data_IF_458340099035
#
_entry.id   IF_458340099035
#
_cell.length_a   1.000
_cell.length_b   1.000
_cell.length_c   1.000
_cell.angle_alpha   90.00
_cell.angle_beta   90.00
_cell.angle_gamma   90.00
#
_symmetry.space_group_name_H-M   'P 1'
#
loop_
_entity.id
_entity.type
_entity.pdbx_description
1 polymer ?
#
# COMPACT_ATOMS: atom_id res chain seq x y z
N UNK A 1 -17.66 -4.80 5.06
CA UNK A 1 -17.22 -4.97 7.14
C UNK A 1 -15.97 -3.23 6.58
N UNK A 2 -16.32 -2.50 7.59
CA UNK A 2 -15.26 -1.21 7.82
C UNK A 2 -14.03 -1.65 7.98
N UNK A 3 -12.95 -1.45 8.31
CA UNK A 3 -11.41 -1.48 8.03
C UNK A 3 -11.28 -0.50 9.42
N UNK A 4 -11.20 -0.74 10.69
CA UNK A 4 -10.89 0.41 11.98
C UNK A 4 -9.14 0.25 12.43
N UNK A 5 -8.64 0.51 13.15
CA UNK A 5 -7.89 0.97 14.04
C UNK A 5 -7.45 -0.10 15.02
N UNK A 6 -6.51 -1.11 15.57
CA UNK A 6 -6.34 -1.30 16.82
C UNK A 6 -4.63 -0.94 16.88
N UNK A 7 -4.65 -1.96 18.03
CA UNK A 7 -3.83 -1.99 18.69
C UNK A 7 -3.29 -3.92 18.63
N UNK A 8 -2.17 -4.58 18.86
CA UNK A 8 -1.71 -5.60 19.55
C UNK A 8 -1.87 -5.37 21.35
N UNK A 9 -2.44 -6.40 21.96
CA UNK A 9 -3.75 -6.53 23.34
C UNK A 9 -2.08 -5.79 24.49
N UNK A 10 -1.33 -5.32 23.88
CA UNK A 10 0.05 -4.78 24.70
C UNK A 10 1.03 -3.60 25.52
N UNK A 11 0.26 -2.78 23.73
CA UNK A 11 0.86 -1.78 23.34
C UNK A 11 0.13 0.04 24.13
N UNK A 12 1.04 0.90 24.89
CA UNK A 12 0.12 2.13 24.90
C UNK A 12 -0.20 2.42 23.48
N UNK A 13 -0.39 2.46 22.47
CA UNK A 13 -0.04 3.18 21.28
C UNK A 13 -1.32 4.17 20.81
N UNK A 14 -1.14 4.77 20.15
CA UNK A 14 -2.31 5.41 19.70
C UNK A 14 -3.47 4.63 19.00
N UNK A 15 -4.60 5.01 19.52
CA UNK A 15 -6.08 4.40 18.88
C UNK A 15 -6.99 5.43 18.29
N UNK A 16 -7.66 5.15 17.42
CA UNK A 16 -8.68 6.59 16.85
C UNK A 16 -9.77 6.32 18.33
N UNK A 17 -10.05 7.44 18.08
CA UNK A 17 -11.26 8.09 19.39
C UNK A 17 -12.00 7.16 20.05
N UNK A 18 -12.46 6.88 21.22
CA UNK A 18 -13.58 6.18 21.28
C UNK A 18 -14.92 6.58 21.26
N UNK A 19 -15.33 7.51 21.34
CA UNK A 19 -16.38 8.14 20.42
C UNK A 19 -16.48 7.57 18.98
N UNK A 20 -15.74 7.83 17.96
CA UNK A 20 -16.03 7.37 16.70
C UNK A 20 -15.85 6.12 16.92
N UNK A 21 -15.35 5.15 17.27
CA UNK A 21 -15.07 3.95 17.33
C UNK A 21 -16.97 2.88 17.79
N UNK A 22 -16.55 3.51 18.70
CA UNK A 22 -18.62 3.07 19.59
C UNK A 22 -19.55 3.50 18.21
N UNK A 23 -19.35 4.49 17.93
CA UNK A 23 -20.32 5.27 16.33
C UNK A 23 -19.84 4.48 15.36
N UNK A 24 -19.32 4.02 14.82
CA UNK A 24 -18.80 2.82 13.68
C UNK A 24 -19.55 1.47 14.14
N UNK A 25 -18.88 1.10 15.22
CA UNK A 25 -19.51 -0.21 15.80
C UNK A 25 -21.49 -0.25 15.88
N UNK A 26 -21.52 0.83 16.79
CA UNK A 26 -22.99 1.39 16.73
C UNK A 26 -23.71 1.30 15.70
N UNK A 27 -23.38 0.86 14.18
CA UNK A 27 -24.21 1.00 12.84
C UNK A 27 -24.64 0.19 12.61
N UNK A 28 -24.01 -1.24 13.15
CA UNK A 28 -24.08 -2.43 12.90
C UNK A 28 -23.84 -3.10 11.78
N UNK A 29 -24.40 -2.62 10.44
CA UNK A 29 -24.14 -3.06 9.34
C UNK A 29 -22.96 -3.17 8.80
N UNK A 30 -21.90 -2.78 9.27
CA UNK A 30 -20.86 -2.92 8.50
C UNK A 30 -19.73 -3.44 9.55
N UNK A 31 -20.03 -4.35 10.77
CA UNK A 31 -19.05 -4.63 11.67
C UNK A 31 -18.04 -4.49 11.33
N UNK A 32 -17.45 -3.29 11.82
CA UNK A 32 -15.51 -3.08 11.65
C UNK A 32 -15.03 -4.33 12.54
N UNK A 33 -13.94 -4.12 11.56
CA UNK A 33 -12.57 -5.17 11.86
C UNK A 33 -11.36 -3.89 12.09
N UNK A 34 -10.64 -4.12 13.20
CA UNK A 34 -9.57 -3.26 13.66
C UNK A 34 -7.86 -3.97 12.96
N UNK A 35 -7.72 -3.04 12.51
CA UNK A 35 -5.98 -3.58 11.33
C UNK A 35 -4.90 -2.70 11.99
N UNK A 36 -4.19 -3.58 12.37
CA UNK A 36 -2.57 -2.86 12.81
C UNK A 36 -2.24 -1.92 12.32
N UNK A 37 -2.16 -0.98 12.28
CA UNK A 37 -1.49 0.42 11.27
C UNK A 37 -0.25 1.04 12.08
N UNK A 38 0.10 0.83 13.77
CA UNK A 38 0.93 2.08 14.33
C UNK A 38 2.41 1.80 13.91
N UNK A 39 2.64 0.90 12.91
CA UNK A 39 4.10 0.51 13.01
C UNK A 39 3.90 1.71 12.08
N UNK A 40 3.73 2.62 11.16
CA UNK A 40 3.83 3.36 10.49
C UNK A 40 3.42 4.56 11.00
N UNK A 41 3.91 5.93 10.44
CA UNK A 41 4.17 7.20 11.04
C UNK A 41 2.88 8.08 11.11
N UNK A 42 2.42 8.13 9.83
CA UNK A 42 0.62 8.64 9.91
C UNK A 42 0.10 7.93 10.84
N UNK A 43 0.20 6.00 10.40
CA UNK A 43 -0.70 5.53 11.54
C UNK A 43 -1.87 5.06 10.37
N UNK A 44 -2.46 5.43 9.14
CA UNK A 44 -3.39 4.79 8.52
C UNK A 44 -3.19 3.58 7.60
N UNK A 45 -4.39 3.24 7.11
CA UNK A 45 -4.80 1.63 7.11
C UNK A 45 -4.46 2.09 5.55
N UNK A 46 -4.64 3.13 4.11
CA UNK A 46 -4.53 3.05 3.40
C UNK A 46 -2.59 3.24 2.85
N UNK A 47 -1.98 3.31 3.39
CA UNK A 47 -0.88 3.54 3.68
C UNK A 47 0.00 1.99 3.05
N UNK A 48 -0.97 1.08 3.35
CA UNK A 48 -0.27 -0.26 2.79
C UNK A 48 -1.50 -1.37 2.34
N UNK A 49 -2.79 -1.22 2.37
CA UNK A 49 -3.75 -1.98 1.77
C UNK A 49 -4.92 -1.01 1.20
N UNK A 50 -5.13 -1.46 -0.30
CA UNK A 50 -6.55 -1.00 -0.90
C UNK A 50 -7.26 -1.86 -2.02
N UNK A 51 -8.35 -1.82 -2.22
CA UNK A 51 -9.19 -3.02 -2.45
C UNK A 51 -9.69 -2.31 -3.92
N UNK A 52 -9.03 -3.36 -5.31
CA UNK A 52 -9.50 -2.99 -6.51
C UNK A 52 -10.33 -4.17 -7.15
N UNK A 53 -11.60 -3.76 -8.15
CA UNK A 53 -12.59 -4.42 -8.88
C UNK A 53 -11.89 -5.82 -9.35
N UNK A 54 -12.08 -7.07 -9.88
CA UNK A 54 -11.99 -8.11 -10.20
C UNK A 54 -13.11 -8.62 -10.66
N UNK A 55 -12.88 -9.43 -12.11
CA UNK A 55 -14.09 -9.97 -12.99
C UNK A 55 -14.28 -11.29 -12.70
N UNK A 56 -13.25 -12.07 -11.65
CA UNK A 56 -13.61 -13.40 -11.21
C UNK A 56 -13.51 -13.42 -10.08
N UNK A 57 -13.75 -14.48 -9.59
CA UNK A 57 -13.48 -15.30 -7.80
C UNK A 57 -14.79 -14.26 -7.22
N UNK A 58 -14.32 -13.22 -6.08
CA UNK A 58 -15.02 -12.88 -4.99
C UNK A 58 -15.42 -11.32 -5.78
N UNK A 59 -15.02 -11.22 -6.54
CA UNK A 59 -14.94 -9.26 -7.64
C UNK A 59 -14.12 -8.51 -7.43
N UNK A 60 -13.13 -9.05 -6.26
CA UNK A 60 -11.84 -7.73 -6.04
C UNK A 60 -10.76 -8.94 -6.18
N UNK A 61 -9.89 -7.49 -5.61
CA UNK A 61 -8.59 -8.45 -4.76
C UNK A 61 -8.37 -7.23 -4.00
N UNK A 62 -7.77 -7.89 -2.61
CA UNK A 62 -6.82 -7.05 -2.35
C UNK A 62 -5.43 -6.41 -2.43
N UNK A 63 -4.84 -5.56 -2.63
CA UNK A 63 -3.99 -4.92 -2.74
C UNK A 63 -2.96 -4.49 -1.55
N UNK A 64 -1.96 -5.41 -0.85
CA UNK A 64 -1.34 -4.88 0.12
C UNK A 64 0.57 -4.65 -0.17
N UNK A 65 1.00 -3.25 -0.08
CA UNK A 65 1.76 -3.37 0.12
C UNK A 65 3.51 -4.40 0.58
N UNK A 66 4.58 -4.65 -0.18
CA UNK A 66 5.09 -5.34 0.07
C UNK A 66 6.69 -5.67 0.20
N UNK A 67 7.16 -5.12 0.96
CA UNK A 67 8.54 -4.85 1.28
C UNK A 67 9.30 -6.37 0.20
N UNK A 68 8.78 -7.83 0.64
CA UNK A 68 9.01 -8.18 0.20
C UNK A 68 9.29 -8.87 -1.40
N UNK A 69 8.08 -8.16 -2.05
CA UNK A 69 7.99 -7.81 -3.25
C UNK A 69 9.07 -7.23 -4.21
N UNK A 70 9.57 -5.86 -3.34
CA UNK A 70 10.41 -5.27 -3.75
C UNK A 70 11.79 -5.60 -4.24
N UNK A 71 12.15 -6.69 -2.72
CA UNK A 71 13.75 -7.00 -2.80
C UNK A 71 13.34 -8.15 -3.79
N UNK A 72 12.64 -8.87 -4.04
CA UNK A 72 12.10 -9.66 -4.85
C UNK A 72 13.03 -8.91 -6.71
N UNK A 73 11.99 -8.30 -6.81
CA UNK A 73 12.22 -7.26 -7.93
C UNK A 73 13.70 -6.99 -7.99
N UNK A 74 13.72 -6.29 -7.06
CA UNK A 74 14.98 -5.59 -7.12
C UNK A 74 16.26 -6.49 -7.71
N UNK A 75 16.17 -7.76 -6.60
CA UNK A 75 16.89 -8.58 -7.18
C UNK A 75 17.00 -9.46 -8.40
N UNK A 76 15.58 -9.77 -9.19
CA UNK A 76 15.97 -10.26 -10.08
C UNK A 76 16.31 -9.00 -11.28
N UNK A 77 16.07 -7.81 -11.08
CA UNK A 77 17.16 -7.05 -11.97
C UNK A 77 18.36 -6.54 -12.24
N UNK A 78 18.64 -7.01 -11.04
CA UNK A 78 20.32 -7.09 -10.37
C UNK A 78 21.20 -8.63 -11.51
N UNK A 79 19.80 -9.46 -11.07
CA UNK A 79 20.23 -11.05 -11.80
C UNK A 79 20.32 -10.77 -13.51
N UNK A 80 19.62 -9.26 -13.76
CA UNK A 80 19.53 -9.06 -15.18
C UNK A 80 21.02 -8.20 -15.49
N UNK A 81 21.43 -8.01 -14.91
CA UNK A 81 22.53 -7.11 -14.89
C UNK A 81 22.30 -5.48 -15.00
N UNK A 82 21.32 -5.00 -14.43
CA UNK A 82 21.02 -3.85 -13.92
C UNK A 82 20.91 -3.19 -11.98
N UNK A 83 21.92 -3.42 -11.72
CA UNK A 83 22.18 -3.46 -10.64
C UNK A 83 22.67 -1.57 -10.38
N UNK A 84 22.92 -0.90 -11.12
CA UNK A 84 23.12 0.09 -11.48
C UNK A 84 22.24 1.04 -12.08
N UNK A 85 20.85 0.47 -12.20
CA UNK A 85 19.87 1.25 -12.01
C UNK A 85 19.45 2.45 -11.43
N UNK A 86 19.19 3.46 -10.84
CA UNK A 86 18.87 4.72 -10.10
C UNK A 86 17.56 4.64 -10.41
N UNK A 87 17.38 4.89 -9.18
CA UNK A 87 15.80 5.82 -8.61
C UNK A 87 16.04 7.22 -9.16
N UNK A 88 15.14 7.48 -10.14
CA UNK A 88 14.76 9.46 -10.72
C UNK A 88 13.65 10.04 -9.78
N UNK A 89 14.21 10.01 -8.10
CA UNK A 89 13.19 10.46 -7.27
C UNK A 89 13.30 12.12 -7.90
N UNK A 90 12.10 13.03 -8.14
CA UNK A 90 11.85 14.06 -7.95
C UNK A 90 12.81 14.98 -8.75
N UNK A 91 13.50 14.80 -9.94
CA UNK A 91 13.77 15.78 -10.75
C UNK A 91 13.20 17.25 -11.07
N UNK A 92 12.54 17.72 -10.24
CA UNK A 92 12.03 19.27 -10.69
C UNK A 92 12.38 20.08 -9.72
N UNK A 93 12.74 19.43 -8.20
CA UNK A 93 12.47 20.90 -7.07
C UNK A 93 13.79 20.39 -5.83
N UNK A 94 14.70 20.31 -6.27
CA UNK A 94 15.79 20.44 -5.21
C UNK A 94 16.09 20.23 -3.79
N UNK A 95 15.03 18.96 -3.71
CA UNK A 95 14.93 18.57 -2.45
C UNK A 95 14.42 17.33 -2.51
N UNK A 96 15.28 16.27 -3.24
CA UNK A 96 15.56 14.52 -3.65
C UNK A 96 16.06 14.02 -2.92
N UNK A 97 15.51 12.81 -2.58
CA UNK A 97 16.85 11.72 -1.97
C UNK A 97 17.52 11.73 -2.43
N UNK A 98 18.78 10.83 -2.28
CA UNK A 98 19.73 10.85 -3.40
C UNK A 98 19.48 9.63 -4.14
N UNK A 99 19.39 9.52 -5.35
CA UNK A 99 19.73 8.67 -6.43
C UNK A 99 19.58 7.27 -5.86
N UNK A 100 19.27 6.16 -5.42
CA UNK A 100 19.89 5.12 -4.82
C UNK A 100 20.24 4.17 -6.00
N UNK A 101 20.96 3.70 -6.26
CA UNK A 101 20.84 2.28 -6.84
C UNK A 101 20.29 0.99 -6.80
N UNK A 102 20.33 -0.09 -7.47
CA UNK A 102 19.49 -1.36 -6.91
C UNK A 102 20.63 -1.97 -6.33
N UNK A 103 22.10 -1.83 -6.64
CA UNK A 103 22.72 -2.84 -5.84
C UNK A 103 23.56 -1.53 -4.82
N UNK A 104 23.04 -0.71 -4.19
CA UNK A 104 22.94 0.35 -2.96
C UNK A 104 21.85 -0.48 -2.03
N UNK A 105 20.46 -0.30 -2.66
CA UNK A 105 19.36 -0.69 -1.58
C UNK A 105 19.51 -2.34 -1.39
N UNK A 106 20.07 -3.11 -1.92
CA UNK A 106 20.31 -4.44 -1.78
C UNK A 106 21.52 -5.03 -0.55
N UNK A 107 22.63 -3.40 -1.09
CA UNK A 107 23.53 -4.22 -0.01
C UNK A 107 22.91 -3.08 1.28
N UNK A 108 22.29 -2.17 1.30
CA UNK A 108 21.92 -1.60 2.62
C UNK A 108 21.61 -2.74 3.23
N UNK A 109 21.79 -3.19 4.24
CA UNK A 109 21.40 -3.89 5.65
C UNK A 109 20.52 -3.63 6.71
N UNK A 110 20.93 -2.66 6.81
CA UNK A 110 19.90 -1.49 7.81
C UNK A 110 18.55 -1.62 7.14
N UNK A 111 18.17 -1.07 6.11
CA UNK A 111 17.04 -0.96 5.45
C UNK A 111 16.46 -2.21 5.10
N UNK A 112 17.58 -3.37 4.97
CA UNK A 112 16.70 -4.71 4.96
C UNK A 112 16.11 -5.14 6.18
N UNK A 113 16.34 -5.47 7.17
CA UNK A 113 16.57 -5.58 8.30
C UNK A 113 15.10 -4.83 9.15
N UNK A 114 15.13 -3.42 8.56
CA UNK A 114 14.29 -2.52 9.01
C UNK A 114 12.68 -3.23 8.05
N UNK A 115 12.82 -3.47 6.72
CA UNK A 115 11.73 -3.63 5.91
C UNK A 115 11.43 -5.27 5.91
N UNK A 116 12.22 -6.22 6.57
CA UNK A 116 12.03 -7.43 7.25
C UNK A 116 10.63 -6.95 8.73
N UNK A 117 11.05 -5.69 8.93
CA UNK A 117 10.00 -5.80 10.63
C UNK A 117 8.91 -5.14 9.49
N UNK A 118 8.64 -3.95 9.20
CA UNK A 118 7.43 -3.55 8.12
C UNK A 118 7.00 -5.23 7.71
N UNK A 119 7.51 -6.15 7.13
CA UNK A 119 7.34 -6.96 6.14
C UNK A 119 5.83 -8.23 7.54
N UNK A 120 6.77 -7.93 8.54
CA UNK A 120 5.66 -8.74 9.19
C UNK A 120 4.92 -7.94 9.91
N UNK A 121 4.67 -6.98 9.91
CA UNK A 121 3.70 -6.10 10.27
C UNK A 121 2.71 -5.95 9.55
N UNK A 122 2.69 -6.32 7.83
CA UNK A 122 2.15 -6.42 6.88
C UNK A 122 1.31 -7.58 6.85
N UNK A 123 2.00 -8.77 7.66
CA UNK A 123 1.73 -10.46 7.46
C UNK A 123 0.94 -10.34 8.47
N UNK A 124 1.02 -9.66 9.74
CA UNK A 124 0.28 -10.23 10.75
C UNK A 124 -1.36 -9.52 10.23
N UNK A 125 -1.15 -8.35 9.45
CA UNK A 125 -2.61 -8.27 9.14
C UNK A 125 -3.11 -8.60 7.65
N UNK A 126 -2.12 -9.62 7.32
CA UNK A 126 -2.49 -10.57 6.25
C UNK A 126 -3.12 -11.48 6.20
N UNK A 127 -2.59 -12.22 7.89
CA UNK A 127 -3.78 -13.00 8.30
C UNK A 127 -4.91 -12.55 9.01
N UNK A 128 -4.98 -11.23 9.71
CA UNK A 128 -6.07 -11.18 10.41
C UNK A 128 -7.40 -10.64 9.15
N UNK A 129 -6.82 -10.33 7.95
CA UNK A 129 -7.77 -9.85 6.53
C UNK A 129 -8.28 -11.03 6.29
N UNK A 130 -7.59 -12.28 5.91
CA UNK A 130 -7.97 -13.34 5.60
C UNK A 130 -8.89 -14.06 6.07
N UNK A 131 -8.71 -14.02 7.63
CA UNK A 131 -9.85 -14.56 8.44
C UNK A 131 -11.10 -13.96 8.66
N UNK A 132 -10.92 -12.38 8.87
CA UNK A 132 -12.10 -11.37 9.08
C UNK A 132 -12.64 -11.24 7.53
N UNK A 133 -12.56 -11.51 6.47
CA UNK A 133 -12.91 -11.22 5.40
C UNK A 133 -12.98 -12.62 4.40
N UNK A 134 -12.57 -13.47 5.12
CA UNK A 134 -12.91 -15.01 4.38
C UNK A 134 -11.85 -14.57 2.88
N UNK A 135 -10.95 -14.26 2.88
CA UNK A 135 -9.80 -14.16 1.49
C UNK A 135 -8.92 -15.15 1.79
N UNK A 136 -8.30 -16.09 0.88
CA UNK A 136 -7.37 -16.64 0.36
C UNK A 136 -6.37 -16.20 -0.29
N UNK A 137 -5.00 -17.07 -0.59
CA UNK A 137 -4.24 -16.36 -1.16
C UNK A 137 -4.16 -15.61 -2.26
N UNK A 138 -5.24 -16.05 -2.76
CA UNK A 138 -5.98 -16.17 -4.51
C UNK A 138 -6.17 -14.79 -4.60
N UNK A 139 -6.93 -14.05 -3.26
CA UNK A 139 -7.05 -13.13 -3.22
C UNK A 139 -6.54 -11.67 -3.00
N UNK A 140 -5.42 -11.58 -3.41
CA UNK A 140 -4.77 -10.79 -2.55
C UNK A 140 -3.11 -10.35 -3.81
N UNK A 141 -3.05 -9.52 -3.91
CA UNK A 141 -1.82 -9.14 -4.65
C UNK A 141 -1.07 -8.09 -3.86
N UNK A 142 0.40 -8.85 -4.03
CA UNK A 142 1.53 -8.03 -3.31
C UNK A 142 2.40 -7.16 -4.51
N UNK A 143 1.67 -5.97 -3.50
CA UNK A 143 2.35 -4.38 -4.64
C UNK A 143 3.61 -4.02 -4.13
N UNK A 144 4.71 -4.03 -5.25
CA UNK A 144 6.14 -3.62 -4.63
C UNK A 144 6.53 -2.39 -3.42
N UNK A 145 6.41 -1.96 -2.45
CA UNK A 145 6.91 -1.39 -1.45
C UNK A 145 8.04 -1.39 -0.72
N UNK A 146 8.98 -0.25 -0.87
CA UNK A 146 9.60 0.30 0.44
C UNK A 146 9.37 0.85 1.58
N UNK A 147 10.32 0.88 2.53
CA UNK A 147 9.55 2.04 3.99
C UNK A 147 11.14 2.62 4.40
N UNK A 148 10.86 3.42 4.94
CA UNK A 148 12.12 3.55 5.92
C UNK A 148 11.30 4.05 7.37
N UNK A 149 12.84 3.96 8.11
CA UNK A 149 12.04 3.65 9.35
C UNK A 149 12.60 5.13 10.14
N UNK A 150 11.51 5.62 11.11
CA UNK A 150 11.86 7.04 11.57
C UNK A 150 11.65 6.57 13.29
N UNK A 151 12.78 6.30 13.87
CA UNK A 151 12.79 5.72 15.27
C UNK A 151 11.92 4.18 15.06
N UNK A 152 10.57 4.11 15.77
CA UNK A 152 9.72 3.10 15.80
C UNK A 152 9.05 2.69 15.09
N UNK A 153 8.71 4.10 14.03
CA UNK A 153 7.46 4.15 13.41
C UNK A 153 8.04 4.09 11.37
N UNK A 154 7.38 3.73 10.81
CA UNK A 154 8.48 3.48 9.42
C UNK A 154 7.59 4.69 8.40
N UNK A 155 7.99 5.33 7.66
CA UNK A 155 7.60 6.19 6.63
C UNK A 155 7.39 5.50 4.88
N UNK A 156 6.87 5.67 4.15
CA UNK A 156 7.29 5.18 2.61
C UNK A 156 8.61 5.46 2.20
N UNK A 157 9.49 5.13 1.74
CA UNK A 157 11.11 5.26 1.24
C UNK A 157 10.62 5.60 -0.22
N UNK A 158 9.46 5.87 -0.84
CA UNK A 158 8.99 6.12 -2.20
C UNK A 158 7.51 6.20 -2.17
N UNK A 159 6.88 6.85 -3.23
CA UNK A 159 5.37 6.98 -3.20
C UNK A 159 4.64 5.60 -3.39
N UNK A 160 3.43 5.50 -2.41
CA UNK A 160 2.93 4.22 -1.50
C UNK A 160 1.93 4.27 -2.97
N UNK A 161 2.34 2.85 -3.91
CA UNK A 161 1.48 2.67 -4.80
C UNK A 161 0.37 1.93 -4.52
N UNK A 162 -0.14 1.45 -3.32
CA UNK A 162 -1.33 0.66 -2.61
C UNK A 162 -2.41 1.72 -2.45
N UNK A 163 -2.24 3.57 -2.30
CA UNK A 163 -2.20 4.48 -2.07
C UNK A 163 -3.25 4.99 -2.74
N UNK A 164 -3.93 4.43 -3.56
CA UNK A 164 -4.25 4.71 -5.04
C UNK A 164 -5.89 5.48 -5.14
N UNK A 165 -5.83 5.82 -6.53
CA UNK A 165 -7.64 6.57 -6.38
C UNK A 165 -8.31 5.39 -7.14
N UNK A 166 -9.06 4.65 -6.83
CA UNK A 166 -10.10 3.27 -7.66
C UNK A 166 -10.92 4.20 -8.27
N UNK A 167 -11.24 3.99 -9.95
CA UNK A 167 -12.57 4.61 -10.53
C UNK A 167 -12.82 3.34 -11.26
N UNK A 168 -13.69 2.35 -11.05
CA UNK A 168 -13.79 1.41 -11.36
C UNK A 168 -12.57 0.74 -11.78
N UNK A 169 -12.94 0.63 -12.62
CA UNK A 169 -11.66 -0.29 -13.67
C UNK A 169 -10.01 0.21 -14.40
N UNK A 170 -10.35 2.25 -13.66
CA UNK A 170 -9.24 2.98 -13.93
C UNK A 170 -8.84 3.41 -12.66
N UNK A 171 -7.43 2.92 -12.35
CA UNK A 171 -6.49 3.50 -11.33
C UNK A 171 -5.34 4.42 -11.32
N UNK A 172 -5.49 5.41 -10.58
CA UNK A 172 -4.50 6.92 -10.13
C UNK A 172 -3.95 6.67 -9.27
N UNK A 173 -2.65 5.95 -9.88
CA UNK A 173 -1.16 4.67 -8.94
C UNK A 173 -0.07 6.07 -8.40
N UNK A 174 0.13 6.24 -7.69
CA UNK A 174 1.26 7.62 -7.17
C UNK A 174 2.44 6.88 -7.78
N UNK A 175 3.77 7.71 -8.59
CA UNK A 175 4.32 7.25 -9.41
C UNK A 175 5.45 7.20 -8.54
N UNK A 176 5.85 6.29 -8.65
CA UNK A 176 6.94 5.37 -7.57
C UNK A 176 8.63 5.97 -7.77
N UNK A 177 8.77 6.50 -9.13
CA UNK A 177 10.15 7.14 -9.42
C UNK A 177 10.96 5.74 -9.50
N UNK A 178 10.80 4.66 -9.39
CA UNK A 178 11.44 3.81 -9.41
C UNK A 178 12.85 3.70 -10.65
N UNK A 179 14.20 2.19 -10.29
CA UNK A 179 14.60 2.47 -11.03
C UNK A 179 14.56 2.15 -12.54
N UNK A 180 15.27 2.98 -13.09
CA UNK A 180 14.94 2.41 -15.38
C UNK A 180 15.74 1.69 -15.47
N UNK A 181 15.47 0.95 -15.87
CA UNK A 181 15.66 -0.37 -16.58
C UNK A 181 15.07 0.01 -18.36
N UNK A 182 15.41 -0.34 -19.27
CA UNK A 182 15.35 -0.18 -20.66
C UNK A 182 14.84 1.44 -21.15
N UNK A 183 15.10 2.65 -20.23
CA UNK A 183 14.20 3.48 -19.77
C UNK A 183 13.07 3.67 -19.19
N UNK A 184 12.48 2.64 -18.82
CA UNK A 184 10.83 2.43 -18.09
C UNK A 184 11.37 2.28 -16.51
N UNK A 185 10.47 2.75 -15.89
CA UNK A 185 10.72 2.22 -14.37
C UNK A 185 10.33 0.75 -14.07
N UNK A 186 11.08 0.36 -13.53
CA UNK A 186 10.93 -1.38 -13.20
C UNK A 186 9.68 -1.64 -12.19
N UNK A 187 9.19 -0.80 -11.24
CA UNK A 187 8.25 -0.57 -10.47
C UNK A 187 7.24 -0.45 -11.12
N UNK A 188 6.80 0.60 -12.00
CA UNK A 188 5.65 0.76 -12.88
C UNK A 188 5.19 -0.42 -13.49
N UNK A 189 5.94 -0.72 -14.57
CA UNK A 189 6.28 -2.14 -15.12
C UNK A 189 5.38 -3.12 -14.44
N UNK A 190 6.04 -3.68 -12.81
CA UNK A 190 5.77 -4.88 -12.05
C UNK A 190 4.18 -4.54 -11.68
N UNK A 191 4.07 -3.24 -11.88
CA UNK A 191 2.30 -2.87 -11.14
C UNK A 191 1.21 -3.19 -12.02
N UNK A 192 1.99 -2.83 -13.57
CA UNK A 192 0.93 -3.41 -15.15
C UNK A 192 0.93 -4.22 -14.62
N UNK A 193 1.95 -5.18 -14.79
CA UNK A 193 2.27 -6.69 -15.04
C UNK A 193 1.12 -7.39 -13.83
N UNK A 194 0.97 -6.80 -12.88
CA UNK A 194 0.10 -7.73 -11.65
C UNK A 194 -1.33 -7.03 -12.26
N UNK A 195 -1.77 -5.78 -12.45
CA UNK A 195 -2.81 -5.34 -12.77
C UNK A 195 -3.83 -5.43 -13.92
N UNK A 196 -3.05 -5.44 -14.87
CA UNK A 196 -3.41 -5.07 -16.07
C UNK A 196 -4.35 -6.59 -16.83
N UNK A 197 -3.76 -7.84 -16.00
CA UNK A 197 -4.47 -8.54 -16.47
C UNK A 197 -5.65 -9.27 -15.84
N UNK A 198 -5.95 -8.13 -14.58
CA UNK A 198 -7.56 -8.27 -14.27
C UNK A 198 -8.41 -7.36 -15.01
N UNK A 199 -8.23 -6.68 -16.02
CA UNK A 199 -8.77 -5.92 -16.88
C UNK A 199 -9.02 -4.24 -16.18
N UNK A 200 -7.69 -3.72 -15.64
CA UNK A 200 -7.54 -2.84 -14.88
C UNK A 200 -6.49 -1.86 -15.72
N UNK A 201 -6.58 -0.71 -15.72
CA UNK A 201 -6.05 0.17 -16.84
C UNK A 201 -5.42 1.70 -15.20
N UNK A 202 -3.66 0.90 -15.69
CA UNK A 202 -3.07 1.94 -14.72
C UNK A 202 -2.48 3.15 -14.81
N UNK A 203 -2.70 4.37 -14.89
CA UNK A 203 -2.65 5.59 -14.56
C UNK A 203 -1.35 6.44 -13.35
N UNK A 204 -0.36 6.28 -13.58
CA UNK A 204 0.82 6.92 -12.55
C UNK A 204 0.40 8.25 -12.80
N UNK A 205 0.60 8.78 -11.43
CA UNK A 205 0.18 10.23 -11.28
C UNK A 205 1.43 10.93 -10.29
N UNK A 206 2.12 11.83 -10.86
CA UNK A 206 3.22 12.67 -10.00
C UNK A 206 2.31 13.63 -9.15
N UNK A 207 2.66 12.87 -7.75
CA UNK A 207 2.11 13.83 -6.69
C UNK A 207 2.79 14.04 -5.69
N UNK A 208 4.33 13.79 -5.98
CA UNK A 208 6.02 13.65 -5.32
C UNK A 208 5.94 14.46 -4.32
N UNK A 209 5.96 16.37 -5.16
CA UNK A 209 5.85 17.40 -4.18
C UNK A 209 4.73 17.89 -3.71
N UNK A 210 3.75 17.68 -3.89
CA UNK A 210 2.35 18.07 -3.41
C UNK A 210 2.06 17.54 -1.91
N UNK A 211 2.26 15.65 -2.28
CA UNK A 211 1.82 14.95 -1.28
C UNK A 211 3.18 13.93 -0.75
N UNK A 212 3.90 13.27 -1.34
CA UNK A 212 4.83 12.40 -0.98
C UNK A 212 6.12 13.01 -0.21
N UNK A 213 5.98 14.22 0.09
CA UNK A 213 7.02 14.70 0.77
C UNK A 213 6.62 15.49 1.94
N UNK A 214 5.22 15.61 2.13
CA UNK A 214 4.45 15.19 3.26
C UNK A 214 3.83 14.02 4.05
N UNK A 215 4.46 12.94 3.51
CA UNK A 215 3.85 11.75 3.82
C UNK A 215 2.72 11.32 4.18
N UNK A 216 1.99 11.75 2.58
CA UNK A 216 1.02 11.16 2.02
C UNK A 216 0.78 10.88 0.75
N UNK A 217 0.40 10.13 -0.10
CA UNK A 217 -0.04 10.23 -1.41
C UNK A 217 -1.07 10.88 -2.16
N UNK A 218 -1.87 9.87 -3.27
CA UNK A 218 -3.06 10.14 -4.27
C UNK A 218 -4.45 10.32 -3.22
N UNK A 219 -4.58 9.10 -2.55
CA UNK A 219 -5.32 8.97 -1.37
C UNK A 219 -5.44 9.77 -0.73
N UNK A 220 -4.19 10.23 -0.18
CA UNK A 220 -4.22 11.11 0.99
C UNK A 220 -5.08 12.58 0.47
N UNK A 221 -4.84 12.72 -0.66
CA UNK A 221 -5.54 13.95 -1.33
C UNK A 221 -6.55 13.92 -1.97
N UNK A 222 -7.34 12.97 -2.15
CA UNK A 222 -8.58 13.13 -2.69
C UNK A 222 -9.21 11.80 -1.73
N UNK A 223 -10.84 11.92 -2.36
CA UNK A 223 -11.72 10.96 -1.65
C UNK A 223 -12.78 11.10 -2.72
N UNK A 224 -13.11 9.85 -2.87
CA UNK A 224 -14.57 9.71 -3.89
C UNK A 224 -15.44 9.44 -3.40
N UNK A 225 -16.60 9.92 -3.67
CA UNK A 225 -18.51 9.92 -3.64
C UNK A 225 -18.29 8.74 -4.54
N UNK A 226 -19.07 7.22 -3.94
CA UNK A 226 -19.95 6.35 -4.82
C UNK A 226 -20.75 6.18 -4.62
N UNK A 227 -21.66 5.38 -6.05
CA UNK A 227 -22.67 5.05 -5.53
C UNK A 227 -23.46 4.26 -4.89
N UNK A 228 -24.20 4.13 -3.59
CA UNK A 228 -24.61 3.18 -2.44
C UNK A 228 -24.82 1.68 -3.29
N UNK A 229 -24.65 0.74 -1.86
CA UNK A 229 -25.11 -0.52 -2.31
C UNK A 229 -26.09 -0.75 -2.71
N UNK A 230 -26.50 -1.62 -3.91
CA UNK A 230 -27.80 -1.90 -5.03
C UNK A 230 -28.41 -3.28 -3.46
N UNK A 231 -27.56 -3.37 -2.66
CA UNK A 231 -28.66 -4.27 -1.08
C UNK A 231 -29.08 -3.26 -0.42
N UNK A 232 -30.21 -3.75 0.49
CA UNK A 232 -30.93 -2.77 0.83
C UNK A 232 -30.24 -2.88 2.73
N UNK A 233 -29.51 -2.16 3.01
CA UNK A 233 -29.00 -2.55 4.51
C UNK A 233 -29.97 -3.10 5.61
N UNK A 234 -31.36 -2.94 5.35
CA UNK A 234 -32.67 -3.26 6.20
C UNK A 234 -33.15 -4.65 5.77
N UNK A 235 -32.60 -5.47 5.48
CA UNK A 235 -32.75 -6.76 4.75
C UNK A 235 -31.65 -7.53 5.55
N UNK A 236 -30.16 -6.74 5.57
CA UNK A 236 -29.66 -7.27 6.42
C UNK A 236 -29.67 -8.09 8.31
N UNK A 237 -29.35 -9.51 8.63
CA UNK A 237 -29.39 -9.84 9.85
C UNK A 237 -28.15 -9.41 10.53
N UNK A 238 -27.75 -8.59 11.31
CA UNK A 238 -26.69 -8.35 11.76
C UNK A 238 -25.95 -9.41 12.92
#
# INVERSE_FOLDING_TARGET
RFLLLPLLPRASGRRMSKAVRDFLYAQKVQAPVEIYSEWLNVGHVDEFLTFVPAYDRKGFRLLLASPNACYKLFKEKQGQGHGEATQLVGKGAGKGIPAARIDEILADELLKNDNKHVQRCIDWNRDLLKQELGLNEQDIIDIPQLFVMKGSRADALFPDMVNMLVLGRHLGIPKPFGPLVGGQCCLEERVRALLEPLGLTCTFIDDYFSYHVLSGDVHCGTNVRRKPFAFKWWHMVP
#
